data_IF_398450776653
#
_entry.id   IF_398450776653
#
_cell.length_a   1.000
_cell.length_b   1.000
_cell.length_c   1.000
_cell.angle_alpha   90.00
_cell.angle_beta   90.00
_cell.angle_gamma   90.00
#
_symmetry.space_group_name_H-M   'P 1'
#
loop_
_entity.id
_entity.type
_entity.pdbx_description
1 polymer ?
#
# COMPACT_ATOMS: atom_id res chain seq x y z
N UNK A 1 5.24 0.10 28.92
CA UNK A 1 5.99 1.52 29.35
C UNK A 1 6.35 1.87 27.49
N UNK A 2 5.84 2.95 27.37
CA UNK A 2 5.95 3.60 26.19
C UNK A 2 7.44 4.47 25.76
N UNK A 3 8.30 4.51 25.14
CA UNK A 3 9.56 5.37 25.45
C UNK A 3 9.07 6.62 23.92
N UNK A 4 9.35 7.58 24.03
CA UNK A 4 9.21 8.99 22.93
C UNK A 4 9.76 8.70 21.93
N UNK A 5 8.85 8.51 20.79
CA UNK A 5 9.54 8.14 19.32
C UNK A 5 10.13 9.13 18.27
N UNK A 6 10.63 10.39 18.93
CA UNK A 6 12.26 10.56 17.83
C UNK A 6 13.38 10.34 17.70
N UNK A 7 13.27 9.14 16.28
CA UNK A 7 14.84 9.00 16.13
C UNK A 7 15.33 7.98 14.84
N UNK A 8 14.15 7.53 14.18
CA UNK A 8 15.06 6.46 13.05
C UNK A 8 15.07 6.87 11.89
N UNK A 9 16.10 6.45 10.71
CA UNK A 9 16.22 6.82 9.61
C UNK A 9 14.98 6.22 8.83
N UNK A 10 14.54 5.18 8.52
CA UNK A 10 13.33 5.06 7.74
C UNK A 10 12.20 6.21 8.27
N UNK A 11 11.47 6.25 9.76
CA UNK A 11 10.30 7.26 9.98
C UNK A 11 10.84 8.84 9.26
N UNK A 12 11.98 8.95 9.74
CA UNK A 12 12.24 10.48 9.11
C UNK A 12 11.67 10.36 7.81
N UNK A 13 12.71 9.58 6.52
CA UNK A 13 12.57 9.06 5.67
C UNK A 13 10.89 9.12 4.83
N UNK A 14 10.37 8.87 5.80
CA UNK A 14 9.03 8.49 5.60
C UNK A 14 8.23 9.41 5.79
N UNK A 15 8.15 10.42 6.88
CA UNK A 15 8.10 11.91 7.07
C UNK A 15 8.45 12.75 5.98
N UNK A 16 9.58 12.69 5.05
CA UNK A 16 9.90 13.76 4.27
C UNK A 16 9.16 13.02 2.82
N UNK A 17 8.60 11.84 2.83
CA UNK A 17 8.26 11.70 1.66
C UNK A 17 6.62 12.00 1.37
N UNK A 18 5.93 11.24 2.50
CA UNK A 18 4.47 12.31 2.83
C UNK A 18 4.02 13.57 2.54
N UNK A 19 5.70 14.46 3.50
CA UNK A 19 5.10 16.16 3.14
C UNK A 19 5.56 16.49 2.09
N UNK A 20 6.40 15.69 0.80
CA UNK A 20 6.33 15.77 -0.71
C UNK A 20 5.30 15.72 -1.22
N UNK A 21 4.43 14.64 -0.48
CA UNK A 21 3.40 14.77 -1.62
C UNK A 21 3.33 13.85 -2.41
N UNK A 22 4.55 13.00 -2.73
CA UNK A 22 4.94 12.35 -3.88
C UNK A 22 3.90 10.89 -3.70
N UNK A 23 3.66 10.34 -4.75
CA UNK A 23 3.00 9.09 -4.62
C UNK A 23 4.12 7.65 -4.94
N UNK A 24 5.35 8.13 -5.23
CA UNK A 24 6.14 7.19 -5.81
C UNK A 24 7.86 7.80 -5.73
N UNK A 25 8.63 6.85 -5.41
CA UNK A 25 10.26 7.27 -4.97
C UNK A 25 11.05 6.58 -5.42
N UNK A 26 11.88 6.76 -5.94
CA UNK A 26 13.22 5.85 -6.77
C UNK A 26 13.65 5.84 -5.50
N UNK A 27 14.29 4.63 -5.03
CA UNK A 27 15.87 4.57 -4.34
C UNK A 27 16.86 5.75 -4.71
N UNK A 28 17.03 5.65 -5.63
CA UNK A 28 18.25 6.14 -5.99
C UNK A 28 18.41 7.71 -5.87
N UNK A 29 17.02 8.62 -5.56
CA UNK A 29 16.85 10.12 -5.61
C UNK A 29 16.86 10.31 -3.97
N UNK A 30 17.09 8.96 -3.14
CA UNK A 30 17.57 9.45 -1.80
C UNK A 30 18.96 9.74 -1.60
N UNK A 31 19.74 8.57 -2.12
CA UNK A 31 21.47 8.60 -1.91
C UNK A 31 21.96 10.42 -1.57
N UNK A 32 22.73 10.34 -0.97
CA UNK A 32 23.65 10.89 -0.71
C UNK A 32 22.74 11.80 0.39
N UNK A 33 21.47 12.29 0.21
CA UNK A 33 20.11 13.01 1.42
C UNK A 33 20.30 12.24 2.60
N UNK A 34 19.85 10.88 2.15
CA UNK A 34 19.78 9.81 3.72
C UNK A 34 21.01 8.69 3.84
N UNK A 35 21.87 9.15 2.72
CA UNK A 35 23.10 8.08 3.34
C UNK A 35 23.62 7.68 1.86
N UNK A 36 24.10 6.57 1.96
CA UNK A 36 24.74 5.44 1.20
C UNK A 36 23.30 4.71 0.59
N UNK A 37 23.42 4.19 -0.55
CA UNK A 37 22.93 3.34 -1.54
C UNK A 37 22.62 1.88 -0.43
N UNK A 38 23.18 1.13 0.62
CA UNK A 38 23.21 -0.22 1.71
C UNK A 38 22.23 1.02 2.64
N UNK A 39 22.48 2.00 3.23
CA UNK A 39 21.75 2.88 4.14
C UNK A 39 19.97 2.59 3.99
N UNK A 40 20.26 3.46 2.71
CA UNK A 40 18.60 3.97 2.20
C UNK A 40 18.20 2.43 1.71
N UNK A 41 18.65 1.65 0.66
CA UNK A 41 17.62 0.18 0.72
C UNK A 41 17.34 -0.54 2.35
N UNK A 42 18.55 -0.77 3.36
CA UNK A 42 17.94 -1.00 4.42
C UNK A 42 16.96 -0.36 5.07
N UNK A 43 16.72 1.15 5.52
CA UNK A 43 15.71 2.11 5.42
C UNK A 43 14.52 1.38 4.91
N UNK A 44 14.33 1.45 3.58
CA UNK A 44 13.51 1.07 2.90
C UNK A 44 13.01 -0.30 3.12
N UNK A 45 13.57 -1.00 2.97
CA UNK A 45 13.51 -2.44 3.17
C UNK A 45 12.41 -3.11 4.91
N UNK A 46 12.72 -1.65 5.84
CA UNK A 46 11.97 -1.64 6.91
C UNK A 46 10.76 -0.90 6.81
N UNK A 47 10.73 0.01 5.63
CA UNK A 47 9.25 0.55 5.60
C UNK A 47 8.30 -0.46 5.21
N UNK A 48 9.39 -1.33 4.02
CA UNK A 48 8.34 -2.29 3.04
C UNK A 48 7.64 -3.53 4.56
N UNK A 49 8.47 -3.95 5.10
CA UNK A 49 8.59 -4.37 5.91
C UNK A 49 7.21 -4.34 7.36
N UNK A 50 7.36 -2.76 7.52
CA UNK A 50 5.98 -2.03 8.24
C UNK A 50 4.68 -1.68 7.13
N UNK A 51 4.71 -2.01 6.09
CA UNK A 51 3.59 -2.28 5.25
C UNK A 51 3.51 -0.30 4.66
N UNK A 52 4.74 0.17 5.07
CA UNK A 52 4.44 1.78 4.71
C UNK A 52 4.44 2.27 3.75
N UNK A 53 5.00 1.19 2.51
CA UNK A 53 5.44 1.87 0.86
C UNK A 53 5.74 0.55 0.59
N UNK A 54 5.21 -0.15 -0.52
CA UNK A 54 5.28 -1.59 -1.35
C UNK A 54 6.34 -1.24 -2.79
N UNK A 55 6.98 -2.18 -2.77
CA UNK A 55 7.70 -2.35 -4.19
C UNK A 55 6.90 -2.48 -5.32
N UNK A 56 7.24 -1.58 -6.07
CA UNK A 56 6.57 -1.63 -7.54
C UNK A 56 7.41 -2.09 -8.66
N UNK A 57 8.89 -2.12 -8.89
CA UNK A 57 9.74 -2.35 -9.82
C UNK A 57 11.19 -2.26 -8.63
N UNK A 58 12.46 -3.20 -9.50
CA UNK A 58 13.34 -2.58 -8.85
C UNK A 58 13.77 -1.00 -8.02
N UNK A 59 14.43 -0.94 -7.38
CA UNK A 59 14.51 0.35 -6.88
C UNK A 59 13.56 1.58 -6.84
N UNK A 60 12.33 0.82 -7.20
CA UNK A 60 11.40 1.90 -7.27
C UNK A 60 9.95 1.61 -6.33
N UNK A 61 9.38 2.53 -5.23
CA UNK A 61 8.38 2.23 -4.22
C UNK A 61 7.25 3.11 -4.63
N UNK A 62 5.95 2.64 -4.37
CA UNK A 62 4.94 3.54 -4.16
C UNK A 62 5.02 3.70 -2.62
N UNK A 63 4.42 5.02 -2.00
CA UNK A 63 4.63 5.60 -0.73
C UNK A 63 2.76 4.84 -0.79
N UNK A 64 2.23 4.12 0.77
CA UNK A 64 1.30 3.82 0.76
C UNK A 64 0.60 4.61 1.81
N UNK A 65 -0.40 5.47 1.77
CA UNK A 65 -0.84 6.48 2.83
C UNK A 65 -1.52 5.86 3.83
N UNK A 66 -1.87 6.56 4.64
CA UNK A 66 -1.82 6.29 6.24
C UNK A 66 -3.38 6.41 6.71
N UNK A 67 -4.39 6.61 5.60
CA UNK A 67 -5.71 7.16 5.50
C UNK A 67 -6.17 5.78 5.42
N UNK A 68 -7.87 5.51 5.80
CA UNK A 68 -8.63 4.15 5.09
C UNK A 68 -9.01 4.71 3.79
N UNK A 69 -8.97 4.00 3.13
CA UNK A 69 -10.04 3.73 1.57
C UNK A 69 -10.96 4.24 2.23
N UNK A 70 -11.24 5.16 1.16
CA UNK A 70 -13.07 5.46 0.71
C UNK A 70 -13.65 4.59 -0.32
N UNK A 71 -14.14 3.41 0.44
CA UNK A 71 -14.86 2.32 -0.21
C UNK A 71 -16.27 2.98 -0.94
N UNK A 72 -16.45 2.75 -1.96
CA UNK A 72 -17.61 3.18 -2.58
C UNK A 72 -19.22 2.12 -1.91
N UNK A 73 -18.85 1.29 -1.70
CA UNK A 73 -19.70 0.51 -0.52
C UNK A 73 -19.43 0.86 0.77
N UNK A 74 -20.01 1.25 1.44
CA UNK A 74 -19.76 1.31 2.85
C UNK A 74 -20.14 0.06 4.02
N UNK A 75 -18.74 -0.60 4.30
CA UNK A 75 -19.04 -2.17 4.73
C UNK A 75 -19.28 -1.98 6.31
N UNK A 76 -19.01 -0.92 7.00
CA UNK A 76 -19.45 -0.78 8.26
C UNK A 76 -21.06 0.05 8.40
N UNK A 77 -22.07 -0.54 8.20
CA UNK A 77 -23.48 -0.43 8.29
C UNK A 77 -23.59 -0.25 10.05
N UNK A 78 -23.23 -1.01 10.68
CA UNK A 78 -23.21 -0.71 12.67
C UNK A 78 -22.65 0.24 13.06
N UNK A 79 -21.26 0.57 12.50
CA UNK A 79 -20.31 1.95 12.67
C UNK A 79 -19.84 2.13 11.75
N UNK A 80 -20.51 3.36 11.01
CA UNK A 80 -19.78 3.99 10.01
C UNK A 80 -18.51 4.93 10.12
N UNK A 81 -18.45 4.90 11.66
CA UNK A 81 -17.16 5.69 12.20
C UNK A 81 -16.26 4.97 12.80
N UNK A 82 -16.32 4.11 12.97
CA UNK A 82 -15.18 2.77 13.71
C UNK A 82 -13.66 2.71 12.81
N UNK A 83 -12.88 2.49 13.16
CA UNK A 83 -11.57 2.71 12.34
C UNK A 83 -11.28 0.99 12.56
N UNK A 84 -11.64 0.53 11.08
CA UNK A 84 -11.08 -0.94 11.35
C UNK A 84 -10.01 -1.19 11.05
N UNK A 85 -9.46 -2.67 11.82
CA UNK A 85 -8.20 -2.87 11.97
C UNK A 85 -8.11 -2.97 9.86
N UNK A 86 -6.63 -2.85 9.22
CA UNK A 86 -7.23 -3.18 7.59
C UNK A 86 -7.37 -4.39 6.98
N UNK A 87 -7.08 -5.47 7.85
CA UNK A 87 -6.53 -6.74 7.40
C UNK A 87 -8.23 -7.02 7.71
N UNK A 88 -9.09 -6.97 8.20
CA UNK A 88 -10.76 -6.74 8.47
C UNK A 88 -11.32 -6.11 7.66
N UNK A 89 -11.19 -4.59 7.44
CA UNK A 89 -11.44 -4.11 6.30
C UNK A 89 -11.45 -5.04 5.02
N UNK A 90 -10.11 -5.49 4.76
CA UNK A 90 -9.70 -6.07 3.20
C UNK A 90 -10.40 -7.47 3.32
N UNK A 91 -10.99 -7.86 4.62
CA UNK A 91 -11.58 -9.79 4.46
C UNK A 91 -12.93 -8.96 4.13
N UNK A 92 -13.64 -8.04 4.64
CA UNK A 92 -15.21 -7.91 4.88
C UNK A 92 -15.32 -7.52 2.89
N UNK A 93 -14.52 -6.84 2.51
CA UNK A 93 -14.64 -6.26 1.25
C UNK A 93 -13.93 -7.39 0.38
N UNK A 94 -13.34 -8.19 0.48
CA UNK A 94 -13.01 -9.44 -0.27
C UNK A 94 -14.19 -10.88 -0.34
N UNK A 95 -15.14 -10.59 0.73
CA UNK A 95 -16.44 -11.52 0.59
C UNK A 95 -17.87 -11.07 -0.47
N UNK A 96 -17.66 -9.61 -0.84
CA UNK A 96 -18.77 -9.24 -1.96
C UNK A 96 -17.52 -8.06 -2.68
N UNK A 97 -16.93 -8.79 -3.64
CA UNK A 97 -15.55 -7.91 -4.09
C UNK A 97 -16.43 -7.18 -5.42
N UNK A 98 -15.75 -5.73 -5.16
CA UNK A 98 -16.08 -4.57 -6.43
C UNK A 98 -14.78 -4.59 -7.09
N UNK A 99 -14.32 -4.57 -8.22
CA UNK A 99 -13.06 -3.85 -8.92
C UNK A 99 -12.51 -2.53 -8.30
N UNK A 100 -13.57 -1.51 -7.95
CA UNK A 100 -13.17 -0.34 -7.76
C UNK A 100 -13.09 -0.38 -6.35
N UNK A 101 -13.34 -1.02 -5.45
CA UNK A 101 -13.20 -1.10 -3.51
C UNK A 101 -12.16 -2.04 -3.39
N UNK A 102 -11.24 -2.79 -4.45
CA UNK A 102 -10.74 -3.84 -3.89
C UNK A 102 -9.64 -3.10 -5.01
N UNK A 103 -9.09 -2.16 -5.76
CA UNK A 103 -8.34 -1.54 -6.35
C UNK A 103 -8.14 0.25 -5.07
N UNK A 104 -8.90 0.25 -4.62
CA UNK A 104 -8.62 1.13 -3.64
C UNK A 104 -8.21 1.19 -2.69
N UNK A 105 -8.75 0.05 -1.82
CA UNK A 105 -7.40 -1.39 -0.81
C UNK A 105 -6.32 -1.25 -1.33
N UNK A 106 -6.34 -2.15 -2.31
CA UNK A 106 -4.85 -1.98 -2.83
C UNK A 106 -4.16 -0.61 -2.99
N UNK A 107 -4.51 0.42 -3.27
CA UNK A 107 -3.80 1.43 -3.40
C UNK A 107 -3.60 2.09 -2.12
N UNK A 108 -4.05 1.91 -1.14
CA UNK A 108 -3.85 2.54 0.28
C UNK A 108 -3.54 1.78 1.68
N UNK A 109 -3.22 0.24 0.86
CA UNK A 109 -3.08 -0.77 1.82
C UNK A 109 -1.69 -2.03 1.15
N UNK A 110 -1.33 -1.93 -0.21
CA UNK A 110 -0.36 -2.65 -0.75
C UNK A 110 -1.16 -3.93 -1.95
N UNK A 111 -1.08 -3.93 -2.85
CA UNK A 111 -1.77 -5.23 -3.48
C UNK A 111 -0.85 -6.51 -2.93
N UNK A 112 0.47 -6.34 -2.18
CA UNK A 112 0.87 -7.66 -2.09
C UNK A 112 -0.48 -8.00 -0.22
N UNK A 113 -0.73 -6.88 0.17
CA UNK A 113 -1.37 -7.06 1.73
C UNK A 113 -2.71 -7.66 1.36
N UNK A 114 -3.30 -7.15 0.55
CA UNK A 114 -4.75 -7.77 -0.18
C UNK A 114 -4.55 -8.77 -0.51
N UNK A 115 -3.71 -9.55 -1.25
CA UNK A 115 -3.04 -10.59 -1.72
C UNK A 115 -3.10 -12.12 -0.65
N UNK A 116 -2.20 -11.31 0.26
CA UNK A 116 -1.97 -12.12 1.29
C UNK A 116 -3.11 -12.03 2.51
N UNK A 117 -4.40 -11.56 2.24
CA UNK A 117 -5.63 -11.73 3.13
C UNK A 117 -6.12 -12.18 1.99
N UNK A 118 -6.28 -12.23 0.71
CA UNK A 118 -7.27 -13.17 0.15
C UNK A 118 -6.92 -14.80 0.26
N UNK A 119 -5.64 -14.83 0.02
CA UNK A 119 -4.76 -16.21 0.07
C UNK A 119 -5.33 -17.01 1.92
N UNK A 120 -5.49 -15.66 2.65
CA UNK A 120 -5.70 -16.67 4.18
C UNK A 120 -7.26 -16.68 4.21
N UNK A 121 -8.00 -16.16 3.25
CA UNK A 121 -9.43 -16.85 3.19
C UNK A 121 -9.92 -17.75 2.29
N UNK A 122 -9.26 -17.96 1.13
CA UNK A 122 -9.19 -19.18 -0.08
C UNK A 122 -8.63 -20.26 1.22
N UNK A 123 -7.59 -20.50 2.05
CA UNK A 123 -7.02 -21.04 3.33
C UNK A 123 -8.37 -21.62 3.84
N UNK A 124 -8.80 -20.43 4.79
CA UNK A 124 -9.88 -21.08 5.76
C UNK A 124 -11.31 -21.11 5.06
N UNK A 125 -11.01 -21.42 3.63
CA UNK A 125 -12.31 -21.86 3.27
C UNK A 125 -14.04 -20.41 3.34
N UNK A 126 -13.27 -19.56 3.36
CA UNK A 126 -14.41 -18.42 3.91
C UNK A 126 -14.51 -17.55 2.40
N UNK A 127 -13.56 -17.94 1.39
CA UNK A 127 -14.19 -17.48 -0.19
C UNK A 127 -13.54 -18.92 -1.14
N UNK A 128 -14.94 -19.07 -2.05
CA UNK A 128 -14.49 -20.43 -2.88
C UNK A 128 -13.47 -20.27 -3.72
N UNK A 129 -12.48 -21.63 -3.79
CA UNK A 129 -11.39 -21.23 -4.83
C UNK A 129 -11.40 -20.65 -5.93
N UNK A 130 -12.47 -20.49 -6.93
CA UNK A 130 -13.07 -20.12 -7.74
C UNK A 130 -12.98 -18.88 -7.68
N UNK A 131 -13.21 -17.89 -7.14
CA UNK A 131 -13.26 -16.88 -6.67
C UNK A 131 -11.85 -15.97 -6.59
N UNK A 132 -11.17 -17.25 -5.13
CA UNK A 132 -10.20 -16.36 -5.29
C UNK A 132 -8.99 -16.22 -6.56
N UNK A 133 -9.27 -17.39 -7.31
CA UNK A 133 -8.53 -17.55 -8.33
C UNK A 133 -8.59 -16.48 -9.73
N UNK A 134 -9.69 -15.88 -9.30
CA UNK A 134 -10.45 -14.94 -10.44
C UNK A 134 -9.51 -13.19 -10.02
N UNK A 135 -9.54 -13.31 -8.43
CA UNK A 135 -9.56 -12.20 -7.81
C UNK A 135 -7.74 -12.12 -7.95
N UNK A 136 -7.19 -13.26 -7.90
CA UNK A 136 -5.51 -13.83 -8.51
C UNK A 136 -5.52 -12.45 -9.62
N UNK A 137 -6.11 -13.13 -10.26
CA UNK A 137 -5.78 -12.41 -12.08
C UNK A 137 -5.97 -11.05 -12.01
N UNK A 138 -7.28 -10.41 -10.98
CA UNK A 138 -7.79 -9.42 -11.02
C UNK A 138 -6.37 -8.18 -10.33
N UNK A 139 -5.67 -8.64 -9.26
CA UNK A 139 -4.75 -8.29 -8.40
C UNK A 139 -3.57 -7.77 -9.08
N UNK A 140 -3.23 -9.10 -10.40
CA UNK A 140 -2.47 -8.99 -10.92
C UNK A 140 -2.10 -7.91 -12.44
N UNK A 141 -3.50 -7.51 -12.72
CA UNK A 141 -3.95 -6.40 -13.78
C UNK A 141 -4.05 -4.99 -13.03
N UNK A 142 -4.19 -5.06 -11.23
CA UNK A 142 -3.88 -3.64 -10.27
C UNK A 142 -2.63 -3.47 -10.28
N UNK A 143 -1.85 -4.64 -10.18
CA UNK A 143 -0.60 -4.35 -9.89
C UNK A 143 0.47 -3.76 -11.35
N UNK A 144 0.20 -4.52 -12.52
CA UNK A 144 0.45 -3.46 -13.62
C UNK A 144 0.04 -2.43 -14.00
N UNK A 145 -1.28 -2.18 -13.26
CA UNK A 145 -1.87 -0.86 -13.51
C UNK A 145 -0.34 0.04 -13.06
N UNK A 146 -0.76 -0.18 -11.22
CA UNK A 146 0.40 0.73 -11.03
C UNK A 146 2.00 0.75 -11.15
N UNK A 147 2.10 -0.24 -11.59
CA UNK A 147 3.30 0.00 -12.56
C UNK A 147 3.59 1.31 -13.42
N UNK A 148 2.63 0.50 -14.65
CA UNK A 148 2.64 1.11 -15.62
C UNK A 148 1.92 3.05 -15.34
N UNK A 149 1.14 3.43 -14.03
CA UNK A 149 1.10 4.70 -13.61
C UNK A 149 2.59 5.35 -13.38
N UNK A 150 3.56 4.42 -12.07
CA UNK A 150 4.28 5.16 -11.95
C UNK A 150 5.36 4.76 -12.71
N UNK A 151 5.43 4.60 -14.65
CA UNK A 151 6.52 4.75 -15.28
C UNK A 151 5.84 6.34 -16.06
N UNK A 152 4.88 6.54 -16.00
CA UNK A 152 4.53 7.71 -16.71
C UNK A 152 4.37 8.83 -15.71
N UNK A 153 4.56 8.72 -14.20
CA UNK A 153 4.78 10.02 -12.92
C UNK A 153 6.05 10.41 -13.46
N UNK A 154 6.57 11.25 -14.14
CA UNK A 154 8.76 11.94 -13.66
C UNK A 154 9.02 11.91 -12.49
N UNK A 155 9.63 10.87 -12.39
CA UNK A 155 10.79 11.34 -10.94
C UNK A 155 10.66 12.65 -10.33
N UNK A 156 9.29 13.56 -9.98
CA UNK A 156 9.87 14.78 -9.49
C UNK A 156 8.43 15.41 -9.57
N UNK A 157 8.10 15.43 -10.24
CA UNK A 157 6.44 16.04 -10.53
C UNK A 157 5.06 15.33 -10.14
N UNK A 158 4.62 15.77 -8.60
CA UNK A 158 3.29 15.72 -8.12
C UNK A 158 2.56 16.35 -9.25
N UNK A 159 1.35 15.96 -9.15
CA UNK A 159 0.14 16.55 -9.41
C UNK A 159 -0.58 16.86 -8.19
N UNK A 160 -0.35 17.84 -8.02
CA UNK A 160 -0.97 18.57 -6.88
C UNK A 160 -2.95 19.30 -8.06
N UNK A 161 -3.61 18.75 -6.68
CA UNK A 161 -4.65 19.42 -7.41
C UNK A 161 -5.47 18.39 -8.45
N UNK A 162 -6.20 17.65 -8.27
CA UNK A 162 -7.72 18.14 -9.04
C UNK A 162 -8.96 17.21 -7.98
#
# INVERSE_FOLDING_TARGET
>A
MATPMNGTLPMRLLHDLRRSGVATVASGTLVGRYGSASTVSRALRKLVAAEKIEPIQRGLYRILPDREPRLAFNRAWSNPGGTFDPDHLIAMTLSRPTFRDVARLCKSYGVARVRRVLDSLEADKDVPSALASEWQHRLNNIEKGFRDAARRLPAGRNQAAA
#
